data_IF_975779235674
#
_entry.id   IF_975779235674
#
_cell.length_a   1.000
_cell.length_b   1.000
_cell.length_c   1.000
_cell.angle_alpha   90.00
_cell.angle_beta   90.00
_cell.angle_gamma   90.00
#
_symmetry.space_group_name_H-M   'P 1'
#
loop_
_entity.id
_entity.type
_entity.pdbx_description
1 polymer ?
#
# COMPACT_ATOMS: atom_id res chain seq x y z
N UNK A 1 27.30 -2.42 25.45
CA UNK A 1 28.30 -1.01 24.94
C UNK A 1 28.34 -0.05 25.30
N UNK A 2 26.98 0.54 26.56
CA UNK A 2 27.44 1.86 27.38
C UNK A 2 29.02 1.59 28.44
N UNK A 3 29.10 0.27 28.85
CA UNK A 3 30.23 -0.17 29.51
C UNK A 3 31.59 0.52 28.37
N UNK A 4 31.44 -0.46 27.38
CA UNK A 4 32.17 -0.44 26.29
C UNK A 4 33.55 1.25 25.69
N UNK A 5 31.96 1.87 25.92
CA UNK A 5 32.77 3.11 25.17
C UNK A 5 33.39 4.39 26.42
N UNK A 6 33.34 3.31 27.79
CA UNK A 6 33.74 4.32 28.62
C UNK A 6 34.78 3.51 28.98
N UNK A 7 35.82 2.60 28.48
CA UNK A 7 37.11 1.50 28.86
C UNK A 7 38.16 2.71 27.99
N UNK A 8 38.63 2.85 28.44
CA UNK A 8 40.11 4.07 27.72
C UNK A 8 41.07 3.02 26.76
N UNK A 9 41.45 1.83 27.21
CA UNK A 9 41.73 0.81 26.38
C UNK A 9 40.69 -0.68 26.16
N UNK A 10 40.30 -0.55 25.09
CA UNK A 10 39.39 -1.40 24.61
C UNK A 10 39.76 -2.48 23.26
N UNK A 11 40.48 -3.76 23.41
CA UNK A 11 40.75 -4.63 22.20
C UNK A 11 39.94 -4.39 21.62
N UNK A 12 39.41 -3.77 20.23
CA UNK A 12 38.03 -4.18 19.75
C UNK A 12 38.16 -5.17 18.99
N UNK A 13 39.92 -5.88 18.83
CA UNK A 13 40.26 -7.03 17.44
C UNK A 13 39.49 -8.25 18.15
N UNK A 14 39.68 -8.23 19.69
CA UNK A 14 39.26 -9.47 20.53
C UNK A 14 37.53 -9.19 20.07
N UNK A 15 36.91 -8.22 20.76
CA UNK A 15 35.63 -8.24 20.83
C UNK A 15 35.33 -8.85 19.55
N UNK A 16 35.72 -8.29 18.04
CA UNK A 16 35.14 -8.58 16.76
C UNK A 16 35.10 -10.51 16.45
N UNK A 17 36.46 -10.63 16.83
CA UNK A 17 36.20 -12.55 17.53
C UNK A 17 35.75 -12.88 18.13
N UNK A 18 35.00 -12.34 19.60
CA UNK A 18 34.32 -13.11 20.38
C UNK A 18 32.46 -12.86 19.65
N UNK A 19 32.37 -12.07 19.08
CA UNK A 19 31.74 -11.73 18.20
C UNK A 19 30.66 -13.26 16.93
N UNK A 20 32.45 -13.16 16.40
CA UNK A 20 32.37 -14.27 15.10
C UNK A 20 32.40 -15.13 15.76
N UNK A 21 32.38 -15.64 17.43
CA UNK A 21 32.38 -16.96 17.78
C UNK A 21 30.88 -17.22 18.27
N UNK A 22 30.26 -15.78 18.74
CA UNK A 22 29.13 -16.13 19.58
C UNK A 22 27.92 -16.67 18.05
N UNK A 23 28.39 -15.89 16.91
CA UNK A 23 27.36 -16.18 15.64
C UNK A 23 28.27 -17.57 15.03
N UNK A 24 28.71 -18.04 15.63
CA UNK A 24 29.25 -19.46 14.73
C UNK A 24 27.98 -20.40 16.08
N UNK A 25 28.30 -19.77 17.21
CA UNK A 25 27.21 -21.13 18.04
C UNK A 25 25.93 -20.36 18.42
N UNK A 26 25.28 -19.49 17.31
CA UNK A 26 24.08 -18.77 17.44
C UNK A 26 23.95 -18.09 16.31
N UNK A 27 23.90 -18.12 15.38
CA UNK A 27 23.58 -17.06 13.66
C UNK A 27 22.35 -16.70 13.67
N UNK A 28 21.67 -16.53 14.82
CA UNK A 28 20.53 -15.65 14.70
C UNK A 28 20.17 -15.04 16.16
N UNK A 29 21.72 -14.47 16.61
CA UNK A 29 21.22 -14.54 18.16
C UNK A 29 21.70 -12.52 17.31
N UNK A 30 19.98 -11.81 17.69
CA UNK A 30 19.87 -10.90 17.47
C UNK A 30 20.86 -9.44 18.04
N UNK A 31 20.92 -9.58 19.44
CA UNK A 31 21.95 -9.06 20.38
C UNK A 31 23.28 -9.00 20.00
N UNK A 32 23.89 -10.07 19.43
CA UNK A 32 25.17 -10.44 18.72
C UNK A 32 25.32 -9.32 17.61
N UNK A 33 24.48 -9.23 16.63
CA UNK A 33 24.54 -8.78 15.59
C UNK A 33 24.70 -7.55 15.82
N UNK A 34 23.62 -6.90 16.24
CA UNK A 34 23.50 -5.02 17.18
C UNK A 34 25.10 -4.90 17.74
N UNK A 35 25.41 -5.70 18.61
CA UNK A 35 26.34 -5.42 19.08
C UNK A 35 28.00 -5.52 17.94
N UNK A 36 28.10 -6.48 17.15
CA UNK A 36 28.62 -7.02 15.91
C UNK A 36 28.76 -5.22 15.24
N UNK A 37 27.78 -5.20 15.01
CA UNK A 37 27.89 -3.54 14.16
C UNK A 37 28.28 -2.63 14.86
N UNK A 38 28.00 -2.66 16.26
CA UNK A 38 29.19 -1.35 17.31
C UNK A 38 30.31 -1.99 17.50
N UNK A 39 30.71 -2.84 17.36
CA UNK A 39 32.20 -3.51 17.49
C UNK A 39 33.06 -2.76 16.40
N UNK A 40 32.48 -3.30 15.03
CA UNK A 40 32.74 -2.95 13.83
C UNK A 40 33.04 -1.79 13.36
N UNK A 41 32.55 -0.61 13.28
CA UNK A 41 32.79 0.99 13.69
C UNK A 41 33.89 1.35 14.38
N UNK A 42 34.32 0.77 15.54
CA UNK A 42 34.84 0.93 16.31
C UNK A 42 36.46 0.60 16.42
N UNK A 43 36.55 -0.64 15.49
CA UNK A 43 37.48 -1.83 14.95
C UNK A 43 38.03 -1.21 14.16
N UNK A 44 37.30 -0.06 13.20
CA UNK A 44 37.74 0.34 11.81
C UNK A 44 37.80 -0.80 10.36
N UNK A 45 37.04 -1.58 10.86
CA UNK A 45 36.44 -2.70 9.89
C UNK A 45 36.09 -2.28 8.58
N UNK A 46 36.62 -2.54 7.63
CA UNK A 46 36.25 -2.23 6.23
C UNK A 46 34.58 -2.40 5.78
N UNK A 47 33.94 -1.95 5.56
CA UNK A 47 32.26 -2.16 5.05
C UNK A 47 32.56 -3.68 3.85
N UNK A 48 33.15 -3.26 3.02
CA UNK A 48 33.92 -4.39 1.66
C UNK A 48 34.58 -6.06 3.18
N UNK A 49 34.98 -5.89 3.76
CA UNK A 49 35.50 -7.09 4.73
C UNK A 49 34.26 -7.59 5.65
N UNK A 50 33.36 -6.78 6.17
CA UNK A 50 32.41 -6.82 6.85
C UNK A 50 31.31 -7.35 6.25
N UNK A 51 30.79 -7.12 5.15
CA UNK A 51 30.00 -7.62 3.78
C UNK A 51 30.45 -9.06 3.27
N UNK A 52 31.85 -9.39 3.23
CA UNK A 52 32.62 -10.78 2.88
C UNK A 52 31.99 -11.59 4.48
N UNK A 53 32.18 -10.71 5.27
CA UNK A 53 31.43 -11.28 6.58
C UNK A 53 30.19 -12.21 6.33
N UNK A 54 29.45 -11.34 6.31
CA UNK A 54 27.67 -11.47 5.88
C UNK A 54 27.63 -12.42 4.96
N UNK A 55 28.01 -12.58 3.41
CA UNK A 55 28.30 -13.44 2.53
C UNK A 55 28.36 -15.06 3.31
N UNK A 56 29.26 -15.12 3.86
CA UNK A 56 29.97 -16.15 4.46
C UNK A 56 29.19 -17.05 5.53
N UNK A 57 27.84 -16.27 6.38
CA UNK A 57 26.79 -16.43 7.18
C UNK A 57 25.83 -16.84 6.19
N UNK A 58 25.72 -16.01 5.39
CA UNK A 58 24.06 -16.40 4.13
C UNK A 58 24.40 -18.20 3.50
N UNK A 59 26.07 -17.72 2.94
CA UNK A 59 26.11 -19.01 2.23
C UNK A 59 26.58 -20.37 3.10
N UNK A 60 26.63 -20.67 4.65
CA UNK A 60 26.58 -21.72 5.22
C UNK A 60 25.14 -21.95 5.99
N UNK A 61 24.26 -20.90 5.74
CA UNK A 61 22.82 -21.32 5.90
C UNK A 61 21.75 -20.31 5.70
N UNK A 62 21.23 -20.21 4.37
CA UNK A 62 20.50 -19.38 3.91
C UNK A 62 19.04 -19.41 4.20
N UNK A 63 18.49 -20.01 5.69
CA UNK A 63 17.89 -19.48 6.04
C UNK A 63 17.92 -18.79 7.21
N UNK A 64 18.87 -18.16 7.49
CA UNK A 64 19.36 -17.32 8.52
C UNK A 64 19.41 -15.97 7.90
N UNK A 65 17.39 -15.47 8.41
CA UNK A 65 17.66 -13.94 8.23
C UNK A 65 18.10 -13.01 9.03
N UNK A 66 18.38 -13.08 10.37
CA UNK A 66 19.83 -12.25 10.91
C UNK A 66 20.67 -11.66 9.74
N UNK A 67 21.32 -12.53 9.08
CA UNK A 67 22.65 -12.17 8.09
C UNK A 67 22.00 -11.72 6.46
N UNK A 68 20.60 -11.98 6.33
CA UNK A 68 20.66 -10.99 5.36
C UNK A 68 19.91 -9.51 5.50
N UNK A 69 19.68 -9.17 6.72
CA UNK A 69 18.92 -8.13 7.60
C UNK A 69 20.07 -7.25 7.54
N UNK A 70 20.94 -8.34 8.05
CA UNK A 70 22.42 -7.07 8.41
C UNK A 70 23.20 -7.20 6.99
N UNK A 71 23.20 -7.75 5.79
CA UNK A 71 23.75 -7.67 4.47
C UNK A 71 22.58 -6.42 4.18
N UNK A 72 21.56 -6.27 4.26
CA UNK A 72 20.92 -4.93 3.86
C UNK A 72 21.05 -3.79 3.82
N UNK A 73 21.47 -3.81 5.63
CA UNK A 73 22.13 -2.34 6.61
C UNK A 73 23.47 -2.10 5.37
N UNK A 74 24.51 -3.13 5.77
CA UNK A 74 25.92 -2.80 4.92
C UNK A 74 25.46 -2.20 3.75
N UNK A 75 24.68 -2.85 2.87
CA UNK A 75 24.84 -2.71 1.41
C UNK A 75 23.91 -1.30 1.19
N UNK A 76 22.93 -0.43 1.90
CA UNK A 76 22.47 0.48 1.32
C UNK A 76 23.86 1.32 2.30
N UNK A 77 24.54 1.47 3.21
CA UNK A 77 25.90 2.22 3.50
C UNK A 77 27.05 2.02 2.17
N UNK A 78 27.32 1.10 1.97
CA UNK A 78 28.07 1.04 0.82
C UNK A 78 27.55 2.20 -0.40
N UNK A 79 26.12 1.68 -1.36
CA UNK A 79 25.63 2.91 -1.51
C UNK A 79 25.25 4.32 -1.69
N UNK A 80 25.47 4.41 -0.59
CA UNK A 80 25.69 5.91 -0.64
C UNK A 80 27.16 6.81 -1.22
N UNK A 81 27.63 5.93 -0.76
CA UNK A 81 29.58 6.10 -1.28
C UNK A 81 29.61 5.96 -2.99
N UNK A 82 29.02 5.04 -3.54
CA UNK A 82 29.29 4.31 -4.68
C UNK A 82 28.93 5.24 -5.33
N UNK A 83 29.31 4.97 -6.84
CA UNK A 83 29.15 5.28 -7.75
C UNK A 83 27.73 4.29 -8.30
N UNK A 84 27.11 4.93 -9.98
CA UNK A 84 26.09 4.02 -10.19
C UNK A 84 26.33 3.18 -11.20
N UNK A 85 27.50 2.92 -11.46
CA UNK A 85 28.06 1.83 -12.14
C UNK A 85 28.58 0.56 -11.08
N UNK A 86 29.15 0.71 -9.80
CA UNK A 86 29.52 -0.33 -8.90
C UNK A 86 28.01 -0.44 -8.51
N UNK A 87 27.00 0.27 -8.05
CA UNK A 87 26.09 0.06 -7.38
C UNK A 87 25.11 -1.04 -8.23
N UNK A 88 24.81 -0.56 -9.84
CA UNK A 88 24.52 -1.47 -11.05
C UNK A 88 24.97 -3.15 -10.98
N UNK A 89 26.55 -3.34 -10.63
CA UNK A 89 27.03 -4.39 -10.46
C UNK A 89 26.96 -5.12 -9.33
N UNK A 90 26.77 -4.34 -8.18
CA UNK A 90 26.12 -4.90 -7.26
C UNK A 90 25.34 -5.93 -7.03
N UNK A 91 24.15 -4.80 -7.19
CA UNK A 91 22.68 -4.90 -7.47
C UNK A 91 22.51 -6.59 -8.30
N UNK A 92 23.01 -6.94 -9.11
CA UNK A 92 23.21 -7.81 -10.12
C UNK A 92 23.46 -9.16 -9.10
N UNK A 93 24.49 -9.09 -8.53
CA UNK A 93 25.19 -9.94 -7.51
C UNK A 93 24.61 -10.68 -6.48
N UNK A 94 23.53 -9.15 -6.08
CA UNK A 94 22.70 -9.50 -4.96
C UNK A 94 21.35 -10.34 -5.46
N UNK A 95 20.79 -9.79 -7.26
CA UNK A 95 19.85 -10.40 -7.28
C UNK A 95 20.20 -12.14 -8.04
N UNK A 96 21.59 -12.74 -7.99
CA UNK A 96 21.93 -13.94 -8.17
C UNK A 96 21.97 -14.61 -7.49
N UNK A 97 22.71 -14.01 -6.15
CA UNK A 97 22.86 -14.64 -4.79
C UNK A 97 21.39 -15.14 -3.95
N UNK A 98 20.89 -13.87 -4.27
CA UNK A 98 18.92 -14.15 -3.67
C UNK A 98 19.02 -15.27 -4.36
N UNK A 99 18.44 -15.42 -5.51
CA UNK A 99 17.77 -16.40 -6.54
C UNK A 99 18.53 -17.50 -6.41
N UNK A 100 19.92 -18.08 -5.97
CA UNK A 100 20.56 -19.23 -5.73
C UNK A 100 19.63 -19.48 -4.30
N UNK A 101 19.51 -19.00 -3.43
CA UNK A 101 19.12 -18.88 -2.04
C UNK A 101 17.45 -19.57 -2.04
N UNK A 102 16.83 -18.51 -2.64
CA UNK A 102 15.24 -19.41 -3.06
C UNK A 102 15.26 -20.20 -4.03
N UNK A 103 15.82 -20.47 -4.31
CA UNK A 103 15.48 -22.09 -5.08
C UNK A 103 16.20 -23.27 -4.60
N UNK A 104 16.97 -22.74 -3.15
CA UNK A 104 17.46 -23.85 -2.65
C UNK A 104 16.81 -24.03 -1.45
N UNK A 105 16.22 -23.04 -0.87
CA UNK A 105 14.80 -24.01 -0.01
C UNK A 105 13.86 -22.58 -0.31
N UNK A 106 12.53 -22.69 -1.43
CA UNK A 106 11.54 -22.40 -1.46
C UNK A 106 10.33 -21.74 -0.38
N UNK A 107 10.72 -22.54 0.49
CA UNK A 107 9.43 -22.70 2.09
C UNK A 107 10.25 -21.52 2.58
N UNK A 108 11.38 -21.27 2.41
CA UNK A 108 11.58 -20.33 3.67
C UNK A 108 11.88 -18.26 3.47
N UNK A 109 11.54 -18.37 4.40
CA UNK A 109 10.96 -16.87 4.14
C UNK A 109 12.14 -15.77 3.98
N UNK A 110 13.21 -16.14 4.63
CA UNK A 110 14.65 -15.12 4.86
C UNK A 110 15.11 -14.22 3.35
N UNK A 111 15.14 -15.19 2.22
CA UNK A 111 15.67 -14.56 1.09
C UNK A 111 14.61 -14.17 0.61
N UNK A 112 13.05 -14.38 0.05
CA UNK A 112 12.11 -13.79 -0.27
C UNK A 112 11.93 -11.99 0.36
N UNK A 113 12.25 -12.10 1.53
CA UNK A 113 12.34 -10.37 1.93
C UNK A 113 13.36 -9.70 1.58
N UNK A 114 14.63 -10.24 1.62
CA UNK A 114 15.89 -9.46 1.63
C UNK A 114 15.52 -9.11 -0.64
N UNK A 115 14.64 -10.16 -1.06
CA UNK A 115 14.52 -9.82 -2.61
C UNK A 115 13.62 -8.94 -2.75
N UNK A 116 12.42 -9.09 -1.71
CA UNK A 116 11.83 -7.79 -1.90
C UNK A 116 12.00 -6.46 -1.72
N UNK A 117 13.15 -6.56 -0.51
CA UNK A 117 13.55 -5.43 -0.05
C UNK A 117 14.61 -4.64 -1.30
N UNK A 118 15.28 -5.53 -2.14
CA UNK A 118 16.62 -5.16 -2.85
C UNK A 118 15.76 -4.70 -4.29
N UNK A 119 14.73 -5.12 -4.61
CA UNK A 119 13.77 -4.47 -5.62
C UNK A 119 13.41 -3.23 -5.53
N UNK A 120 12.69 -2.90 -4.01
CA UNK A 120 11.89 -1.60 -3.49
C UNK A 120 13.31 -0.87 -3.21
N UNK A 121 14.42 -1.21 -2.27
CA UNK A 121 15.58 -0.30 -2.01
C UNK A 121 15.47 0.77 -3.21
N UNK A 122 15.05 1.64 -4.01
CA UNK A 122 15.00 2.73 -4.80
C UNK A 122 14.20 3.51 -4.63
N UNK A 123 13.03 3.14 -4.30
CA UNK A 123 12.06 3.93 -4.85
C UNK A 123 12.05 5.44 -3.76
N UNK A 124 12.35 6.73 -4.22
CA UNK A 124 12.74 7.99 -3.45
C UNK A 124 11.46 7.68 -3.08
N UNK A 125 11.41 8.42 -1.46
CA UNK A 125 10.84 8.80 -0.49
C UNK A 125 9.83 9.79 -1.38
N UNK A 126 9.48 10.15 -2.08
CA UNK A 126 8.20 10.99 -1.99
C UNK A 126 7.75 11.93 -0.97
N UNK A 127 7.48 12.26 -0.61
CA UNK A 127 6.39 12.91 0.57
C UNK A 127 5.20 13.00 0.45
N UNK A 128 4.31 13.03 -0.72
CA UNK A 128 3.37 12.81 -1.68
C UNK A 128 3.12 12.09 -2.25
N UNK A 129 2.10 10.82 -1.55
CA UNK A 129 2.10 9.79 -2.72
C UNK A 129 0.88 9.90 -3.36
N UNK A 130 -0.25 10.39 -3.28
CA UNK A 130 -1.17 10.75 -4.52
C UNK A 130 -2.15 12.49 -4.22
N UNK A 131 -2.63 12.57 -5.58
CA UNK A 131 -3.15 14.22 -4.82
C UNK A 131 -4.98 14.57 -6.23
N UNK A 132 -5.62 14.60 -5.23
CA UNK A 132 -6.66 15.11 -6.25
C UNK A 132 -7.47 16.42 -6.31
N UNK A 133 -7.63 17.59 -7.13
CA UNK A 133 -8.21 18.97 -6.96
C UNK A 133 -9.35 18.50 -8.15
N UNK A 134 -10.11 18.45 -7.33
CA UNK A 134 -11.97 18.68 -8.50
C UNK A 134 -12.57 20.11 -7.73
N UNK A 135 -12.96 20.80 -9.07
CA UNK A 135 -14.14 22.01 -8.50
C UNK A 135 -13.10 22.61 -7.41
N UNK A 136 -13.72 22.97 -5.64
CA UNK A 136 -12.73 23.90 -5.23
C UNK A 136 -12.34 22.37 -3.72
N UNK A 137 -12.73 21.13 -3.87
CA UNK A 137 -12.12 20.33 -3.43
C UNK A 137 -10.86 19.69 -3.57
N UNK A 138 -9.81 19.18 -2.57
CA UNK A 138 -8.75 18.94 -2.87
C UNK A 138 -8.61 17.68 -1.57
N UNK A 139 -8.05 16.63 -1.85
CA UNK A 139 -7.76 15.29 -1.90
C UNK A 139 -6.40 14.89 -1.66
N UNK A 140 -5.62 14.59 -0.34
CA UNK A 140 -4.37 14.81 -0.41
C UNK A 140 -3.93 13.77 0.71
N UNK A 141 -3.20 12.18 -0.16
CA UNK A 141 -2.14 11.62 0.33
C UNK A 141 -1.15 11.51 0.70
N UNK A 142 -0.13 11.22 1.80
CA UNK A 142 0.83 11.46 1.86
C UNK A 142 1.58 10.27 2.60
N UNK A 143 2.81 9.73 2.58
CA UNK A 143 3.61 8.37 2.74
C UNK A 143 3.66 8.19 4.03
N UNK A 144 3.95 9.62 4.82
CA UNK A 144 3.76 9.90 6.21
C UNK A 144 2.78 10.80 6.68
N UNK A 145 2.99 10.82 8.19
CA UNK A 145 2.16 11.86 8.96
C UNK A 145 2.87 13.24 8.78
N UNK A 146 2.22 14.33 8.42
CA UNK A 146 2.37 15.66 7.77
C UNK A 146 1.38 16.29 8.70
N UNK A 147 1.51 17.42 8.81
CA UNK A 147 0.95 18.78 9.56
C UNK A 147 0.24 19.62 8.69
N UNK A 148 -1.15 20.38 9.14
CA UNK A 148 -1.63 21.99 8.11
C UNK A 148 -0.30 23.02 7.62
N UNK A 149 0.54 23.00 8.78
CA UNK A 149 1.45 24.12 8.42
C UNK A 149 2.15 23.69 7.92
N UNK A 150 2.41 22.78 7.26
CA UNK A 150 3.37 21.97 6.00
C UNK A 150 2.66 22.06 4.62
N UNK A 151 1.22 21.99 4.42
CA UNK A 151 0.52 21.38 3.37
C UNK A 151 0.32 22.88 2.56
N UNK A 152 0.33 23.12 1.60
CA UNK A 152 0.26 24.47 0.91
C UNK A 152 -0.22 23.78 -0.74
N UNK A 153 -1.57 24.12 -1.17
CA UNK A 153 -2.16 24.54 -2.75
C UNK A 153 -1.58 25.65 -3.51
N UNK A 154 -0.95 25.62 -4.14
CA UNK A 154 -0.58 26.77 -5.18
C UNK A 154 -0.78 26.53 -6.49
N UNK A 155 -2.09 27.90 -7.01
CA UNK A 155 -2.59 28.09 -8.13
C UNK A 155 -1.93 28.92 -9.33
N UNK A 156 -1.60 28.89 -10.44
CA UNK A 156 -0.42 29.75 -11.51
C UNK A 156 0.67 30.36 -10.72
N UNK A 157 0.87 29.71 -9.45
CA UNK A 157 2.22 30.17 -9.02
C UNK A 157 1.45 31.17 -7.70
N UNK A 158 0.64 31.56 -7.03
CA UNK A 158 -0.32 31.87 -6.15
C UNK A 158 -1.11 30.98 -4.67
N UNK A 159 -0.43 30.88 -3.88
CA UNK A 159 -0.94 30.45 -2.52
C UNK A 159 -2.05 30.48 -2.03
N UNK A 160 -2.77 29.40 -2.70
CA UNK A 160 -4.39 29.81 -1.80
C UNK A 160 -4.81 28.99 -0.61
N UNK A 161 -5.63 29.74 0.29
CA UNK A 161 -6.33 29.69 1.18
C UNK A 161 -7.19 28.51 1.48
N UNK A 162 -6.23 27.21 1.92
CA UNK A 162 -7.17 25.81 1.69
C UNK A 162 -7.58 25.79 3.05
N UNK A 163 -9.05 25.18 3.40
CA UNK A 163 -9.43 24.88 4.77
C UNK A 163 -9.07 23.30 4.71
N UNK A 164 -7.86 22.32 5.12
CA UNK A 164 -7.50 21.37 5.46
C UNK A 164 -7.98 20.89 7.07
N UNK A 165 -8.62 19.67 6.61
CA UNK A 165 -9.28 18.72 7.37
C UNK A 165 -8.87 17.45 7.34
N UNK A 166 -8.46 16.82 8.74
CA UNK A 166 -7.79 15.17 8.82
C UNK A 166 -9.07 14.71 8.72
N UNK A 167 -9.54 13.38 7.93
CA UNK A 167 -10.03 12.23 8.25
C UNK A 167 -10.48 11.80 9.62
N UNK A 168 -9.51 12.07 10.57
CA UNK A 168 -9.46 11.64 12.11
C UNK A 168 -9.78 12.73 13.02
N UNK A 169 -9.56 14.13 12.45
CA UNK A 169 -9.46 15.43 13.20
C UNK A 169 -8.27 15.30 14.09
N UNK A 170 -6.81 14.75 13.51
CA UNK A 170 -5.74 15.13 14.15
C UNK A 170 -5.09 16.18 13.60
N UNK A 171 -4.16 16.38 14.51
CA UNK A 171 -3.52 17.67 14.02
C UNK A 171 -2.46 16.65 12.84
N UNK A 172 -1.97 15.61 12.85
CA UNK A 172 -0.73 14.89 11.85
C UNK A 172 -1.48 13.80 11.32
N UNK A 173 -1.48 14.10 10.16
CA UNK A 173 -1.78 12.77 9.57
C UNK A 173 -1.67 12.22 7.50
N UNK A 174 -1.86 11.44 7.53
CA UNK A 174 -1.92 10.65 5.73
C UNK A 174 -2.44 11.38 4.98
N UNK A 175 -4.39 10.80 5.31
CA UNK A 175 -4.85 11.51 4.52
C UNK A 175 -5.51 13.37 4.79
N UNK A 176 -5.51 14.03 3.78
CA UNK A 176 -6.06 15.37 4.34
C UNK A 176 -7.30 15.69 3.21
N UNK A 177 -8.23 16.67 3.85
CA UNK A 177 -9.27 17.48 2.61
C UNK A 177 -9.10 18.35 2.99
N UNK A 178 -9.53 19.14 2.00
CA UNK A 178 -8.97 20.53 1.45
C UNK A 178 -10.25 21.22 0.81
N UNK A 179 -10.92 22.35 1.17
CA UNK A 179 -11.75 23.06 0.27
C UNK A 179 -11.50 24.86 0.32
N UNK A 180 -10.93 25.23 -1.10
CA UNK A 180 -11.00 26.11 -1.10
C UNK A 180 -11.97 27.16 -1.96
N UNK A 181 -12.00 28.59 -1.78
CA UNK A 181 -13.17 29.21 -1.87
C UNK A 181 -12.98 30.06 -3.62
N UNK A 182 -12.31 30.30 -4.00
CA UNK A 182 -12.05 31.15 -5.22
C UNK A 182 -12.74 29.97 -6.00
N UNK A 183 -13.82 30.73 -7.32
CA UNK A 183 -14.03 30.00 -8.31
C UNK A 183 -12.49 30.50 -9.46
N UNK A 184 -12.42 29.45 -10.40
CA UNK A 184 -10.66 29.26 -10.53
C UNK A 184 -11.24 30.30 -12.14
N UNK A 185 -10.71 31.18 -12.40
CA UNK A 185 -10.54 31.26 -13.77
C UNK A 185 -9.31 30.63 -14.37
N UNK A 186 -9.08 30.77 -15.73
CA UNK A 186 -8.20 29.89 -16.62
C UNK A 186 -7.10 29.64 -15.67
N UNK A 187 -7.14 28.22 -15.36
CA UNK A 187 -5.90 27.21 -14.39
C UNK A 187 -5.06 27.04 -15.58
N UNK A 188 -3.59 27.41 -15.23
CA UNK A 188 -2.86 26.96 -16.49
C UNK A 188 -1.98 26.09 -15.61
N UNK A 189 -1.86 26.23 -14.29
CA UNK A 189 -1.25 24.98 -13.39
C UNK A 189 -1.61 24.80 -11.54
N UNK A 190 -1.53 23.48 -11.33
CA UNK A 190 -1.38 23.67 -10.10
C UNK A 190 0.05 22.58 -9.44
N UNK A 191 0.03 23.52 -8.28
CA UNK A 191 1.06 22.51 -7.38
C UNK A 191 0.49 22.13 -5.79
N UNK A 192 1.17 20.94 -5.56
CA UNK A 192 0.40 20.63 -3.77
C UNK A 192 2.36 20.50 -3.70
N UNK A 193 2.48 21.61 -2.28
CA UNK A 193 3.51 22.07 -1.70
C UNK A 193 3.33 21.19 -0.19
N UNK A 194 4.71 20.12 0.27
CA UNK A 194 4.68 19.33 1.62
C UNK A 194 6.04 19.77 2.11
N UNK A 195 6.20 20.00 3.21
CA UNK A 195 7.72 20.78 3.46
C UNK A 195 8.44 21.25 2.58
N UNK A 196 7.74 22.09 1.90
CA UNK A 196 8.64 22.85 1.28
C UNK A 196 9.38 22.22 -0.09
N UNK A 197 8.63 21.36 -0.64
CA UNK A 197 8.62 20.45 -2.18
C UNK A 197 7.05 20.77 -2.34
N UNK A 198 7.42 20.90 -4.19
CA UNK A 198 6.24 21.33 -4.73
C UNK A 198 6.13 20.14 -5.47
N UNK A 199 5.04 19.28 -5.69
CA UNK A 199 4.46 18.62 -6.23
C UNK A 199 3.66 19.31 -8.26
N UNK A 200 3.70 18.89 -9.32
CA UNK A 200 3.23 19.51 -9.91
C UNK A 200 2.15 18.37 -10.45
N UNK A 201 0.88 19.20 -10.48
CA UNK A 201 -0.16 18.07 -10.71
C UNK A 201 -0.66 17.97 -12.50
N UNK A 202 -1.00 17.05 -12.97
CA UNK A 202 -1.61 17.28 -14.32
C UNK A 202 -2.63 17.25 -14.54
N UNK A 203 -3.21 17.64 -15.05
CA UNK A 203 -4.53 18.35 -15.56
C UNK A 203 -5.80 17.08 -16.82
N UNK A 204 -6.54 16.59 -16.23
CA UNK A 204 -7.26 15.75 -16.99
C UNK A 204 -8.84 15.68 -16.54
N UNK A 205 -9.69 15.88 -17.75
CA UNK A 205 -10.88 15.60 -17.62
C UNK A 205 -11.54 16.77 -16.30
N UNK A 206 -11.19 17.41 -16.37
CA UNK A 206 -11.86 18.74 -15.57
C UNK A 206 -11.15 18.45 -13.80
N UNK A 207 -10.48 17.54 -14.00
CA UNK A 207 -9.40 17.14 -12.75
C UNK A 207 -7.80 17.39 -12.73
N UNK A 208 -7.68 17.84 -11.59
CA UNK A 208 -6.13 18.02 -11.40
C UNK A 208 -5.51 16.90 -10.38
N UNK A 209 -4.54 16.19 -11.21
CA UNK A 209 -4.26 14.73 -10.20
C UNK A 209 -2.65 14.88 -10.07
N UNK A 210 -2.26 14.75 -9.20
CA UNK A 210 -0.63 14.20 -8.78
C UNK A 210 -0.46 12.66 -8.98
N UNK A 211 -0.02 12.01 -9.61
CA UNK A 211 0.73 10.86 -9.83
C UNK A 211 2.41 10.77 -9.73
N UNK A 212 2.44 9.93 -8.72
CA UNK A 212 3.94 9.84 -8.81
C UNK A 212 4.67 9.00 -10.07
N UNK A 213 5.13 9.27 -10.67
CA UNK A 213 5.71 8.82 -11.73
C UNK A 213 6.23 7.79 -11.43
N UNK A 214 6.06 6.77 -11.86
CA UNK A 214 7.23 5.47 -11.91
C UNK A 214 8.63 5.54 -12.01
N UNK A 215 9.37 5.40 -10.93
CA UNK A 215 10.83 5.70 -11.12
C UNK A 215 11.14 4.62 -12.31
N UNK A 216 12.42 5.08 -13.43
CA UNK A 216 13.05 4.20 -14.11
C UNK A 216 13.54 2.96 -13.05
N UNK A 217 12.95 1.81 -12.91
CA UNK A 217 13.80 0.68 -12.41
C UNK A 217 15.58 0.86 -12.32
N UNK A 218 15.67 1.24 -11.60
CA UNK A 218 17.78 0.97 -11.91
C UNK A 218 18.30 -0.51 -12.30
N UNK A 219 17.38 -1.64 -12.20
CA UNK A 219 17.63 -2.80 -13.08
C UNK A 219 17.67 -2.57 -14.53
N UNK A 220 18.13 -3.50 -15.43
CA UNK A 220 17.87 -3.39 -16.87
C UNK A 220 16.66 -4.57 -16.99
N UNK A 221 15.83 -4.16 -18.33
CA UNK A 221 14.73 -4.71 -18.36
C UNK A 221 14.92 -6.31 -18.27
N UNK A 222 15.81 -6.51 -19.30
CA UNK A 222 16.33 -7.59 -19.53
C UNK A 222 16.63 -8.70 -18.51
N UNK A 223 17.99 -7.98 -17.45
CA UNK A 223 17.51 -8.91 -16.08
C UNK A 223 16.55 -9.08 -15.22
N UNK A 224 15.45 -8.65 -15.46
CA UNK A 224 14.06 -8.83 -14.62
C UNK A 224 13.26 -9.04 -15.66
N UNK A 225 13.51 -9.41 -17.07
CA UNK A 225 12.64 -11.08 -17.46
C UNK A 225 13.33 -11.90 -17.31
N UNK A 226 14.68 -12.40 -17.34
CA UNK A 226 15.46 -13.07 -16.84
C UNK A 226 15.14 -13.96 -15.70
N UNK A 227 14.81 -13.11 -14.53
CA UNK A 227 14.27 -13.58 -13.25
C UNK A 227 12.84 -13.67 -13.08
N UNK A 228 11.98 -13.31 -14.06
CA UNK A 228 10.55 -13.57 -14.17
C UNK A 228 10.19 -15.20 -15.07
N UNK A 229 11.50 -15.23 -15.85
CA UNK A 229 11.27 -16.32 -16.59
C UNK A 229 11.61 -17.36 -15.35
N UNK A 230 12.43 -17.28 -14.40
CA UNK A 230 12.98 -18.58 -13.50
C UNK A 230 12.09 -18.44 -12.39
N UNK A 231 11.41 -17.80 -12.22
CA UNK A 231 10.10 -17.54 -11.32
C UNK A 231 8.71 -17.84 -12.08
N UNK A 232 8.69 -18.02 -12.80
CA UNK A 232 7.87 -18.61 -13.93
C UNK A 232 7.97 -20.16 -13.75
N UNK A 233 8.87 -20.45 -14.13
CA UNK A 233 8.95 -22.12 -13.58
C UNK A 233 9.27 -22.71 -12.28
N UNK A 234 9.54 -21.88 -11.17
CA UNK A 234 9.20 -22.04 -9.78
C UNK A 234 8.20 -22.13 -9.38
N UNK A 235 7.32 -21.55 -9.94
CA UNK A 235 5.57 -21.61 -10.18
C UNK A 235 5.06 -22.45 -10.51
N UNK A 236 5.44 -23.70 -11.60
CA UNK A 236 4.91 -24.13 -12.12
C UNK A 236 5.64 -25.66 -11.88
N UNK A 237 6.68 -25.38 -11.05
CA UNK A 237 6.87 -26.75 -10.14
C UNK A 237 6.64 -26.60 -8.91
N UNK A 238 6.42 -25.33 -7.74
CA UNK A 238 5.23 -25.33 -6.97
C UNK A 238 4.29 -24.20 -6.72
N UNK A 239 3.36 -24.88 -7.58
CA UNK A 239 2.25 -24.01 -7.54
C UNK A 239 1.82 -23.54 -6.13
N UNK A 240 2.05 -24.06 -4.74
CA UNK A 240 1.49 -23.63 -3.84
C UNK A 240 3.00 -23.01 -3.12
N UNK A 241 3.55 -22.19 -3.90
CA UNK A 241 4.57 -21.41 -2.99
C UNK A 241 3.86 -19.68 -3.11
N UNK A 242 3.49 -19.21 -2.57
CA UNK A 242 3.25 -18.08 -1.63
C UNK A 242 4.29 -17.14 -2.16
N UNK A 243 5.52 -17.29 -1.97
CA UNK A 243 6.52 -16.26 -2.14
C UNK A 243 6.81 -16.45 -3.68
N UNK A 244 7.10 -17.50 -4.23
CA UNK A 244 7.14 -17.35 -5.81
C UNK A 244 6.47 -16.85 -6.62
N UNK A 245 4.85 -16.68 -6.28
CA UNK A 245 4.00 -15.83 -6.80
C UNK A 245 3.99 -14.14 -6.65
N UNK A 246 4.09 -14.49 -5.72
CA UNK A 246 4.26 -12.59 -4.82
C UNK A 246 5.66 -11.83 -5.45
N UNK A 247 6.94 -13.07 -5.63
CA UNK A 247 7.69 -12.47 -6.62
C UNK A 247 7.87 -11.72 -7.80
N UNK A 248 6.89 -13.32 -8.65
CA UNK A 248 6.74 -13.29 -10.11
C UNK A 248 5.29 -11.71 -10.16
N UNK A 249 4.65 -11.60 -9.41
CA UNK A 249 3.85 -10.38 -9.38
C UNK A 249 4.51 -8.94 -9.15
N UNK A 250 5.56 -8.75 -8.11
CA UNK A 250 6.13 -7.91 -8.06
C UNK A 250 7.30 -7.62 -9.25
N UNK A 251 8.21 -8.62 -10.12
CA UNK A 251 8.62 -8.65 -11.46
C UNK A 251 7.84 -8.22 -12.96
N UNK A 252 6.64 -8.70 -12.89
CA UNK A 252 5.84 -8.29 -13.63
C UNK A 252 5.05 -6.81 -13.61
N UNK A 253 5.37 -6.27 -12.47
CA UNK A 253 4.60 -4.74 -12.22
C UNK A 253 5.61 -4.00 -12.86
N UNK A 254 7.46 -4.62 -12.50
CA UNK A 254 8.14 -3.63 -12.31
C UNK A 254 8.63 -3.21 -14.23
N UNK A 255 8.28 -4.32 -14.71
CA UNK A 255 8.90 -4.63 -16.11
C UNK A 255 7.87 -4.20 -16.60
N UNK A 256 6.51 -4.26 -17.17
CA UNK A 256 5.51 -3.96 -17.96
C UNK A 256 4.26 -4.12 -16.98
N UNK A 257 3.61 -3.19 -16.34
CA UNK A 257 2.17 -3.51 -15.68
C UNK A 257 1.22 -4.48 -16.89
N UNK A 258 0.88 -3.47 -17.83
CA UNK A 258 -0.36 -3.56 -18.71
C UNK A 258 0.03 -5.04 -19.74
N UNK A 259 1.32 -5.23 -20.01
CA UNK A 259 1.57 -6.54 -20.95
C UNK A 259 1.46 -7.32 -19.99
N UNK A 260 1.22 -7.69 -18.86
CA UNK A 260 1.61 -8.65 -17.80
C UNK A 260 0.26 -9.10 -16.94
N UNK A 261 -0.44 -7.96 -17.00
CA UNK A 261 -2.44 -8.08 -16.80
C UNK A 261 -2.96 -9.01 -16.08
N UNK A 262 -2.64 -10.07 -17.19
CA UNK A 262 -3.81 -11.31 -16.99
C UNK A 262 -3.10 -12.37 -16.21
N UNK A 263 -1.61 -12.82 -16.39
CA UNK A 263 -0.95 -13.17 -15.62
C UNK A 263 -0.67 -12.71 -13.83
N UNK A 264 -0.75 -11.40 -13.70
CA UNK A 264 -0.60 -10.92 -12.60
C UNK A 264 -2.50 -11.39 -11.81
N UNK A 265 -2.74 -10.73 -12.54
CA UNK A 265 -4.50 -11.61 -11.86
C UNK A 265 -4.30 -12.61 -11.98
N UNK A 266 -3.68 -13.84 -12.41
CA UNK A 266 -3.77 -15.24 -12.45
C UNK A 266 -3.51 -15.54 -11.29
N UNK A 267 -2.22 -14.72 -10.89
CA UNK A 267 -1.57 -15.23 -9.53
C UNK A 267 -1.91 -14.67 -8.67
N UNK A 268 -2.45 -13.41 -8.27
CA UNK A 268 -3.68 -13.08 -7.50
C UNK A 268 -4.55 -14.29 -6.77
N UNK A 269 -5.33 -14.58 -8.03
CA UNK A 269 -6.38 -15.58 -7.95
C UNK A 269 -5.55 -16.47 -6.86
N UNK A 270 -5.17 -17.13 -7.13
CA UNK A 270 -4.18 -18.11 -6.58
C UNK A 270 -3.78 -17.95 -5.05
N UNK A 271 -2.86 -16.77 -4.91
CA UNK A 271 -2.79 -15.95 -3.33
C UNK A 271 -4.06 -15.94 -2.48
N UNK A 272 -5.23 -15.33 -2.93
CA UNK A 272 -6.28 -15.20 -2.67
C UNK A 272 -7.19 -16.85 -1.85
N UNK A 273 -7.01 -17.74 -3.22
CA UNK A 273 -7.94 -18.33 -2.95
C UNK A 273 -6.94 -19.78 -1.97
N UNK A 274 -5.74 -19.70 -2.33
CA UNK A 274 -4.84 -20.95 -1.99
C UNK A 274 -4.68 -20.49 -0.61
N UNK A 275 -3.86 -19.34 -0.04
CA UNK A 275 -3.35 -18.94 0.72
C UNK A 275 -4.70 -18.08 1.66
N UNK A 276 -5.36 -17.82 1.44
CA UNK A 276 -6.17 -16.75 2.22
C UNK A 276 -5.56 -15.52 2.58
N UNK A 277 -4.86 -14.94 1.44
CA UNK A 277 -4.02 -13.72 1.23
C UNK A 277 -4.82 -12.29 1.87
N UNK A 278 -4.63 -11.53 2.83
CA UNK A 278 -5.02 -10.64 3.53
C UNK A 278 -5.36 -9.57 2.05
N UNK A 279 -6.62 -8.96 2.57
CA UNK A 279 -7.13 -8.07 1.68
C UNK A 279 -6.21 -6.52 0.68
N UNK A 280 -5.39 -6.70 2.11
CA UNK A 280 -4.34 -5.73 1.73
C UNK A 280 -3.65 -5.68 0.48
N UNK A 281 -3.31 -6.46 0.09
CA UNK A 281 -2.30 -6.57 -1.36
C UNK A 281 -3.22 -6.59 -2.31
N UNK A 282 -4.17 -7.34 -2.12
CA UNK A 282 -5.45 -7.42 -3.40
C UNK A 282 -5.97 -5.78 -4.05
N UNK A 283 -6.24 -5.24 -2.81
CA UNK A 283 -6.76 -3.59 -3.00
C UNK A 283 -5.45 -2.54 -3.47
N UNK A 284 -3.89 -2.83 -3.00
CA UNK A 284 -3.06 -2.10 -2.67
C UNK A 284 -2.82 -2.79 -4.52
N UNK A 285 -3.12 -3.74 -4.67
CA UNK A 285 -3.23 -4.30 -6.01
C UNK A 285 -3.63 -3.56 -7.34
N UNK A 286 -5.07 -3.65 -7.15
CA UNK A 286 -6.16 -3.17 -7.65
C UNK A 286 -5.54 -1.55 -7.93
N UNK A 287 -5.53 -0.60 -7.06
CA UNK A 287 -5.34 0.69 -6.79
C UNK A 287 -4.23 0.86 -7.48
N UNK A 288 -3.08 0.17 -7.59
CA UNK A 288 -1.73 0.47 -8.26
C UNK A 288 -2.10 0.46 -9.93
N UNK A 289 -3.40 -0.49 -10.41
CA UNK A 289 -3.74 -0.37 -11.96
C UNK A 289 -4.06 0.95 -12.38
N UNK A 290 -5.33 1.61 -11.70
CA UNK A 290 -5.92 3.09 -11.93
C UNK A 290 -4.51 4.02 -12.03
N UNK A 291 -3.49 3.97 -11.41
CA UNK A 291 -2.60 5.30 -11.26
C UNK A 291 -1.52 4.62 -12.21
N UNK A 292 -1.11 3.39 -13.14
CA UNK A 292 0.02 2.77 -13.72
C UNK A 292 -0.55 2.99 -15.02
N UNK A 293 -1.63 3.69 -15.56
CA UNK A 293 -1.75 4.03 -16.72
C UNK A 293 -1.09 5.36 -17.72
N UNK A 294 -0.36 4.94 -18.41
CA UNK A 294 0.13 5.53 -19.16
C UNK A 294 -0.64 6.52 -20.11
N UNK A 295 -0.55 7.49 -20.83
CA UNK A 295 -1.44 8.23 -21.55
C UNK A 295 -2.20 9.38 -21.34
N UNK A 296 -3.59 9.34 -22.48
CA UNK A 296 -4.61 10.66 -22.02
C UNK A 296 -5.56 10.04 -21.91
N UNK A 297 -5.78 8.35 -21.04
CA UNK A 297 -7.05 7.84 -20.86
C UNK A 297 -7.71 8.29 -19.40
N UNK A 298 -8.45 8.50 -19.71
CA UNK A 298 -9.48 8.78 -18.14
C UNK A 298 -9.54 8.16 -17.26
N UNK A 299 -9.09 8.97 -16.18
CA UNK A 299 -8.87 8.78 -14.94
C UNK A 299 -9.88 7.94 -13.91
N UNK A 300 -10.41 6.44 -14.07
CA UNK A 300 -11.73 6.08 -13.97
C UNK A 300 -11.62 6.53 -12.49
N UNK A 301 -13.43 7.13 -11.98
CA UNK A 301 -13.93 7.47 -10.69
C UNK A 301 -14.46 6.48 -10.15
N UNK A 302 -14.65 5.11 -10.79
CA UNK A 302 -15.27 4.23 -10.07
C UNK A 302 -13.61 3.04 -9.85
N UNK A 303 -13.92 1.71 -8.32
CA UNK A 303 -13.45 1.11 -8.93
C UNK A 303 -14.24 -0.18 -8.44
N UNK A 304 -13.85 -1.42 -8.93
CA UNK A 304 -14.23 -2.87 -8.66
C UNK A 304 -13.76 -3.50 -7.82
N UNK A 305 -14.05 -3.61 -6.53
CA UNK A 305 -13.29 -4.70 -5.41
C UNK A 305 -14.34 -6.15 -5.06
N UNK A 306 -15.12 -6.41 -5.77
CA UNK A 306 -16.25 -7.20 -5.69
C UNK A 306 -15.88 -8.68 -6.07
N UNK A 307 -16.18 -9.73 -5.15
CA UNK A 307 -15.44 -11.09 -5.30
C UNK A 307 -14.00 -11.33 -4.66
N UNK A 308 -13.61 -10.70 -3.69
CA UNK A 308 -12.32 -10.83 -3.09
C UNK A 308 -12.09 -10.81 -2.13
N UNK A 309 -12.81 -12.03 -1.51
CA UNK A 309 -13.08 -12.65 0.02
C UNK A 309 -12.78 -11.93 0.48
N UNK A 310 -12.72 -9.86 0.87
CA UNK A 310 -12.21 -9.30 2.05
C UNK A 310 -13.19 -9.55 3.18
N UNK A 311 -12.15 -9.68 4.24
CA UNK A 311 -12.92 -9.47 5.87
C UNK A 311 -12.50 -8.40 6.69
N UNK A 312 -11.58 -7.21 5.74
CA UNK A 312 -11.57 -6.19 6.55
C UNK A 312 -10.90 -4.93 5.41
N UNK A 313 -10.87 -4.02 5.69
CA UNK A 313 -10.42 -2.83 4.37
C UNK A 313 -9.53 -1.59 5.65
N UNK A 314 -8.87 -2.34 6.42
CA UNK A 314 -7.88 -1.41 6.50
C UNK A 314 -6.64 -1.19 5.61
N UNK A 315 -6.09 0.24 6.13
CA UNK A 315 -5.09 1.01 5.24
C UNK A 315 -5.86 1.41 3.66
N UNK A 316 -6.87 1.31 3.91
CA UNK A 316 -7.08 1.98 2.26
C UNK A 316 -7.72 2.87 2.08
N UNK A 317 -6.79 3.96 2.53
CA UNK A 317 -7.05 5.84 2.21
C UNK A 317 -6.58 6.12 0.98
N UNK A 318 -6.00 5.31 -0.22
CA UNK A 318 -6.54 5.30 -1.59
C UNK A 318 -7.83 5.37 -2.10
N UNK A 319 -8.97 4.95 -1.58
CA UNK A 319 -10.23 4.88 -1.75
C UNK A 319 -10.67 6.04 -2.19
N UNK A 320 -10.37 7.30 -1.29
CA UNK A 320 -11.08 8.33 -1.15
C UNK A 320 -10.70 9.07 -2.55
N UNK A 321 -9.92 8.81 -3.64
CA UNK A 321 -9.58 9.20 -5.07
C UNK A 321 -11.26 8.46 -5.81
N UNK A 322 -12.12 7.55 -5.28
CA UNK A 322 -12.90 7.31 -5.94
C UNK A 322 -14.21 7.64 -5.32
N UNK A 323 -15.20 7.94 -6.46
CA UNK A 323 -16.34 8.48 -6.10
C UNK A 323 -17.80 7.25 -6.38
N UNK A 324 -17.08 6.14 -6.90
CA UNK A 324 -18.17 4.81 -6.94
C UNK A 324 -17.47 3.34 -6.69
N UNK A 325 -17.55 3.06 -5.47
CA UNK A 325 -16.63 1.87 -4.81
C UNK A 325 -17.96 0.39 -5.03
N UNK A 326 -17.75 -0.97 -5.32
CA UNK A 326 -18.13 -1.74 -5.76
C UNK A 326 -17.70 -2.58 -4.69
N UNK A 327 -17.82 -3.24 -3.66
CA UNK A 327 -17.67 -3.98 -2.84
C UNK A 327 -17.92 -5.00 -2.63
N UNK A 328 -19.25 -5.71 -3.46
CA UNK A 328 -20.20 -6.56 -3.40
C UNK A 328 -18.97 -8.04 -3.30
N UNK A 329 -19.85 -9.04 -2.64
CA UNK A 329 -19.31 -10.31 -2.69
C UNK A 329 -18.31 -10.35 -1.90
N UNK A 330 -18.27 -10.17 -0.86
CA UNK A 330 -17.32 -9.80 -0.05
C UNK A 330 -17.77 -10.78 1.84
N UNK A 331 -17.09 -10.43 2.98
CA UNK A 331 -17.33 -10.74 3.98
C UNK A 331 -16.94 -9.43 4.75
N UNK A 332 -17.48 -8.61 4.87
CA UNK A 332 -17.73 -7.01 5.78
C UNK A 332 -18.40 -6.66 6.88
N UNK A 333 -19.07 -7.67 7.24
CA UNK A 333 -19.77 -7.83 7.97
C UNK A 333 -19.42 -7.17 9.68
N UNK A 334 -18.05 -7.41 10.17
CA UNK A 334 -17.55 -6.89 11.33
C UNK A 334 -16.58 -6.23 11.13
N UNK A 335 -16.67 -5.37 9.74
CA UNK A 335 -15.61 -4.13 8.97
C UNK A 335 -16.19 -3.01 8.85
N UNK A 336 -17.09 -2.84 8.69
CA UNK A 336 -18.27 -1.65 8.51
C UNK A 336 -17.78 -0.39 9.15
N UNK A 337 -17.38 -0.32 10.39
CA UNK A 337 -16.68 0.61 11.08
C UNK A 337 -15.35 1.47 9.52
N UNK A 338 -15.00 0.36 9.38
CA UNK A 338 -13.37 0.77 8.33
C UNK A 338 -14.20 1.84 7.00
N UNK A 339 -15.35 1.72 6.86
CA UNK A 339 -15.85 2.42 5.68
C UNK A 339 -15.48 4.07 6.12
N UNK A 340 -15.35 4.36 7.51
CA UNK A 340 -15.33 5.59 7.70
C UNK A 340 -14.42 6.57 7.24
N UNK A 341 -13.66 6.11 6.41
CA UNK A 341 -12.26 6.83 6.03
C UNK A 341 -13.21 7.37 4.70
N UNK A 342 -14.26 6.45 3.76
CA UNK A 342 -14.96 6.76 2.58
C UNK A 342 -15.31 8.00 2.46
N UNK A 343 -14.74 9.18 2.89
CA UNK A 343 -15.18 10.39 2.68
C UNK A 343 -15.25 11.30 1.18
N UNK A 344 -15.03 10.65 -0.31
CA UNK A 344 -15.36 11.30 -1.17
C UNK A 344 -16.43 10.06 -1.85
N UNK A 345 -16.52 9.22 -1.67
CA UNK A 345 -17.38 8.26 -1.67
C UNK A 345 -19.22 8.36 -2.30
N UNK A 346 -19.45 8.56 -3.64
CA UNK A 346 -20.84 8.64 -3.71
C UNK A 346 -21.91 7.82 -3.91
N UNK A 347 -21.36 6.64 -4.15
CA UNK A 347 -21.56 5.51 -4.69
C UNK A 347 -20.94 4.14 -4.35
N UNK A 348 -21.47 3.28 -2.94
CA UNK A 348 -21.48 2.58 -2.45
C UNK A 348 -22.27 1.03 -2.55
N UNK A 349 -21.39 0.10 -2.94
CA UNK A 349 -22.15 -0.87 -3.23
C UNK A 349 -21.64 -2.31 -2.64
N UNK A 350 -22.64 -2.51 -1.36
CA UNK A 350 -22.13 -3.74 -0.24
C UNK A 350 -22.81 -4.61 -0.80
N UNK A 351 -23.38 -5.10 -1.41
CA UNK A 351 -24.39 -6.45 -1.86
C UNK A 351 -23.45 -7.64 -1.53
N UNK A 352 -24.15 -8.54 -1.02
CA UNK A 352 -23.83 -10.16 -0.91
C UNK A 352 -22.63 -10.13 0.12
N UNK A 353 -22.54 -9.31 1.36
CA UNK A 353 -21.58 -9.23 2.30
C UNK A 353 -21.88 -9.76 3.65
N UNK A 354 -22.66 -10.53 3.60
CA UNK A 354 -23.63 -10.90 4.72
C UNK A 354 -23.94 -10.60 6.19
N UNK A 355 -24.05 -9.01 5.81
CA UNK A 355 -24.44 -7.75 6.91
C UNK A 355 -25.89 -8.00 7.31
N UNK A 356 -25.77 -8.30 8.67
CA UNK A 356 -26.38 -8.78 9.85
C UNK A 356 -27.13 -7.37 10.51
N UNK A 357 -26.36 -6.63 10.77
CA UNK A 357 -26.36 -4.90 10.87
C UNK A 357 -25.96 -4.15 10.44
N UNK A 358 -26.41 -2.83 10.62
CA UNK A 358 -26.07 -1.47 10.23
C UNK A 358 -25.75 -0.87 11.46
N UNK A 359 -25.74 -1.25 12.55
CA UNK A 359 -24.98 -0.49 14.08
C UNK A 359 -23.76 0.29 13.09
N UNK A 360 -22.62 -0.19 13.24
CA UNK A 360 -21.38 0.14 13.01
C UNK A 360 -21.15 0.73 11.51
N UNK A 361 -22.31 0.99 11.04
CA UNK A 361 -21.40 1.31 9.49
C UNK A 361 -21.87 3.34 9.81
N UNK A 362 -20.52 3.64 9.11
CA UNK A 362 -20.23 4.99 9.68
C UNK A 362 -20.91 6.19 8.92
N UNK A 363 -20.84 7.40 9.03
CA UNK A 363 -21.42 8.61 8.48
C UNK A 363 -20.51 8.97 7.51
N UNK A 364 -20.98 8.52 6.15
CA UNK A 364 -20.08 9.21 4.91
C UNK A 364 -20.91 10.49 4.09
N UNK A 365 -20.56 11.64 4.31
CA UNK A 365 -21.08 12.51 4.14
C UNK A 365 -21.57 13.08 2.61
N UNK A 366 -20.85 12.26 1.75
CA UNK A 366 -21.12 12.85 -0.19
C UNK A 366 -21.97 11.34 -0.35
N UNK A 367 -22.32 10.62 0.32
CA UNK A 367 -22.56 9.39 -0.12
C UNK A 367 -24.40 9.55 -0.18
N UNK A 368 -24.35 9.15 -1.74
CA UNK A 368 -25.89 9.48 -2.82
C UNK A 368 -26.74 7.87 -3.33
N UNK A 369 -25.81 7.22 -3.01
CA UNK A 369 -26.27 5.68 -3.94
C UNK A 369 -25.19 4.24 -3.14
N UNK A 370 -26.53 4.24 -2.45
CA UNK A 370 -25.62 2.37 -1.95
C UNK A 370 -26.73 1.03 -2.04
N UNK A 371 -26.07 0.30 -2.31
CA UNK A 371 -26.40 -0.85 -2.46
C UNK A 371 -26.31 -1.75 -1.28
N UNK A 372 -27.10 -2.45 -0.23
CA UNK A 372 -27.28 -3.25 0.50
C UNK A 372 -28.04 -4.57 0.17
N UNK A 373 -28.30 -5.08 -1.25
CA UNK A 373 -29.07 -6.03 -1.78
C UNK A 373 -28.26 -7.13 -1.45
N UNK A 374 -28.95 -8.21 -1.21
CA UNK A 374 -28.65 -9.47 -0.66
C UNK A 374 -27.73 -9.72 0.47
N UNK A 375 -28.31 -9.31 1.87
CA UNK A 375 -27.68 -9.26 3.13
C UNK A 375 -28.65 -10.08 3.97
N UNK A 376 -28.56 -9.91 5.34
CA UNK A 376 -28.94 -10.59 6.57
C UNK A 376 -29.93 -9.17 7.53
N UNK A 377 -30.27 -8.28 6.84
CA UNK A 377 -31.03 -7.46 7.42
C UNK A 377 -32.26 -7.53 8.00
N UNK A 378 -32.95 -7.39 8.75
CA UNK A 378 -33.79 -7.21 9.41
C UNK A 378 -34.16 -6.26 10.46
N UNK A 379 -33.60 -5.28 10.66
CA UNK A 379 -34.20 -4.06 11.64
C UNK A 379 -34.29 -3.33 10.76
N UNK A 380 -35.24 -2.89 10.89
CA UNK A 380 -35.91 -1.60 10.31
C UNK A 380 -35.35 -0.35 11.17
N UNK A 381 -35.31 -0.14 12.42
CA UNK A 381 -35.32 0.91 12.96
C UNK A 381 -33.34 1.19 12.65
N UNK A 382 -32.18 0.47 12.17
CA UNK A 382 -31.31 0.41 11.61
C UNK A 382 -30.71 1.13 10.70
N UNK A 383 -32.11 0.62 9.43
CA UNK A 383 -32.48 1.59 8.40
C UNK A 383 -32.73 3.03 8.66
N UNK A 384 -33.88 3.06 9.46
CA UNK A 384 -33.99 4.70 9.50
C UNK A 384 -32.98 5.19 9.53
N UNK A 385 -32.34 5.17 10.97
CA UNK A 385 -30.97 5.58 11.26
C UNK A 385 -30.19 5.96 10.34
N UNK A 386 -29.67 5.13 9.76
CA UNK A 386 -28.90 5.21 8.38
C UNK A 386 -29.97 6.26 7.48
N UNK A 387 -30.80 6.17 7.09
CA UNK A 387 -31.31 7.30 6.20
C UNK A 387 -31.26 8.64 6.92
N UNK A 388 -31.57 8.97 8.22
CA UNK A 388 -31.10 9.81 9.10
C UNK A 388 -29.99 10.99 8.90
N UNK A 389 -28.83 9.99 9.05
CA UNK A 389 -27.52 10.35 8.72
C UNK A 389 -26.91 10.87 7.64
N UNK A 390 -27.76 9.90 6.54
CA UNK A 390 -27.56 10.21 4.46
C UNK A 390 -28.63 10.74 3.89
N UNK A 391 -28.07 11.74 3.06
CA UNK A 391 -29.37 12.03 2.41
C UNK A 391 -28.98 11.47 0.76
N UNK A 392 -29.56 9.96 0.93
CA UNK A 392 -28.93 8.92 0.13
C UNK A 392 -30.34 9.60 -0.87
N UNK A 393 -30.32 9.38 -2.30
CA UNK A 393 -31.15 9.67 -3.46
C UNK A 393 -31.65 8.06 -4.03
N UNK A 394 -30.79 7.21 -3.37
CA UNK A 394 -31.09 5.81 -4.01
C UNK A 394 -30.49 4.68 -3.12
N UNK A 395 -31.39 3.75 -2.58
CA UNK A 395 -31.19 2.39 -1.71
C UNK A 395 -31.72 1.55 -2.04
N UNK A 396 -30.95 0.80 -2.28
CA UNK A 396 -31.13 -1.13 -2.99
C UNK A 396 -31.13 -1.88 -1.71
N UNK A 397 -32.54 -2.42 -0.77
CA UNK A 397 -32.61 -3.35 -0.11
C UNK A 397 -32.79 -4.67 -0.45
N UNK A 398 -33.46 -5.05 -1.61
CA UNK A 398 -33.83 -5.90 -2.12
C UNK A 398 -32.59 -7.04 -1.82
N UNK A 399 -33.70 -8.38 -1.34
CA UNK A 399 -33.67 -9.80 -1.25
C UNK A 399 -32.14 -9.71 0.68
N UNK A 400 -32.81 -8.78 1.30
CA UNK A 400 -33.12 -9.04 2.23
C UNK A 400 -34.11 -9.41 3.26
N UNK A 401 -34.38 -9.96 4.68
CA UNK A 401 -35.45 -10.43 5.29
C UNK A 401 -36.26 -9.21 6.02
N UNK A 402 -35.57 -7.94 6.33
CA UNK A 402 -36.29 -6.49 6.40
C UNK A 402 -37.29 -6.25 5.22
N UNK A 403 -37.54 -6.68 3.66
CA UNK A 403 -37.85 -6.25 2.74
C UNK A 403 -39.64 -7.04 3.23
N UNK A 404 -39.44 -8.23 4.09
CA UNK A 404 -40.74 -8.79 4.62
C UNK A 404 -41.43 -7.94 5.24
N UNK A 405 -41.08 -7.06 6.34
CA UNK A 405 -41.61 -6.16 7.08
C UNK A 405 -42.73 -5.96 6.56
N UNK A 406 -43.86 -5.52 7.50
CA UNK A 406 -45.08 -4.77 6.84
C UNK A 406 -45.05 -3.02 7.50
N UNK A 407 -45.28 -2.39 6.22
CA UNK A 407 -44.79 -0.75 6.78
C UNK A 407 -43.43 -0.57 6.36
N UNK A 408 -42.43 -1.46 6.20
CA UNK A 408 -40.98 -0.75 5.94
C UNK A 408 -40.63 0.41 4.95
N UNK A 409 -41.78 0.44 3.74
CA UNK A 409 -42.17 1.16 2.49
C UNK A 409 -42.61 2.27 3.37
N UNK A 410 -43.60 2.38 3.94
CA UNK A 410 -44.48 3.77 4.30
C UNK A 410 -43.40 4.62 5.33
N UNK A 411 -42.65 3.46 6.05
CA UNK A 411 -41.86 4.19 7.54
C UNK A 411 -40.98 5.14 6.44
N UNK A 412 -39.99 4.20 5.68
CA UNK A 412 -38.93 4.55 4.88
C UNK A 412 -39.27 6.19 4.02
N UNK A 413 -40.58 5.36 3.03
CA UNK A 413 -41.38 7.51 2.16
C UNK A 413 -41.42 8.16 3.35
N UNK A 414 -41.77 8.20 4.51
CA UNK A 414 -42.26 8.99 5.36
C UNK A 414 -40.71 9.96 6.25
N UNK A 415 -39.84 8.99 5.64
CA UNK A 415 -38.07 9.80 6.49
C UNK A 415 -37.75 10.68 5.14
N UNK A 416 -38.43 10.08 3.97
CA UNK A 416 -37.57 10.54 2.62
C UNK A 416 -38.38 10.25 1.48
N UNK A 417 -38.97 11.85 1.29
CA UNK A 417 -40.04 11.50 0.06
C UNK A 417 -39.00 11.30 -1.64
N UNK A 418 -37.93 12.12 -1.45
CA UNK A 418 -37.29 11.70 -2.76
C UNK A 418 -35.85 10.66 -3.04
N UNK A 419 -36.39 9.58 -2.01
CA UNK A 419 -35.68 8.21 -2.20
C UNK A 419 -36.49 6.87 -2.91
N UNK A 420 -35.48 6.83 -3.70
CA UNK A 420 -35.13 6.14 -4.74
C UNK A 420 -35.16 4.75 -4.26
N UNK A 421 -36.26 3.85 -3.75
CA UNK A 421 -36.14 2.61 -3.04
C UNK A 421 -36.26 1.38 -3.82
N UNK A 422 -35.71 0.50 -3.70
CA UNK A 422 -35.68 -0.96 -4.14
C UNK A 422 -35.51 -1.67 -2.93
N UNK A 423 -36.73 -2.48 -2.95
CA UNK A 423 -37.14 -3.91 -1.80
C UNK A 423 -38.15 -4.84 -2.43
N UNK A 424 -37.93 -4.82 -3.87
CA UNK A 424 -38.70 -5.98 -4.51
C UNK A 424 -37.71 -6.85 -5.53
#
# INVERSE_FOLDING_TARGET
MWIMNHLEDCDWKRELMLCSKCLNLDERNFHCWNYREFVVQKAGVSPEEEFQFATSKILNNFSNYSSWHYRSRLLSKMFRNSDQRDIDEKKKNELELVMNATFTDPSDSSAWFYQRWLLDAHESSSTLSQALVKDTNVILLANKNVSTESIYLQINTENENVQWKSWQETKFSKLWFGIFKKQLPEIKNIHIGIEGTFYPLLHFNQKWIYRKRKYKSCYNEDQLLEQLSSYKQLVEMEPNNKWAHLTAILLMRKIDFIKFYEDILTNLHVLIFCFNFRSKYVIEYKLSELWDIEGDQDVKSEIDLSGLNLTTLSNNEHLNFFEEINLGANFLSNSLHQLSFLQNCKKLSLSSNELDSLEKFPTLQNLEILSLRNNKLNNVEEILQLLIRHKLKLLDLRENPVCNTKGLQAAIIQSNTDLQLYIE
#
